data_IF_567289211789
#
_entry.id   IF_567289211789
#
_cell.length_a   1.000
_cell.length_b   1.000
_cell.length_c   1.000
_cell.angle_alpha   90.00
_cell.angle_beta   90.00
_cell.angle_gamma   90.00
#
_symmetry.space_group_name_H-M   'P 1'
#
loop_
_entity.id
_entity.type
_entity.pdbx_description
1 polymer ?
#
# COMPACT_ATOMS: atom_id res chain seq x y z
N UNK A 1 13.38 0.79 -13.53
CA UNK A 1 12.53 0.99 -12.46
C UNK A 1 12.47 2.44 -12.14
N UNK A 2 11.54 3.43 -12.33
CA UNK A 2 11.98 4.70 -11.59
C UNK A 2 11.24 5.22 -10.29
N UNK A 3 12.11 5.00 -9.64
CA UNK A 3 12.16 5.53 -8.05
C UNK A 3 10.77 6.44 -7.68
N UNK A 4 11.56 7.80 -8.35
CA UNK A 4 10.73 8.75 -8.20
C UNK A 4 9.25 8.84 -8.45
N UNK A 5 8.97 8.16 -9.80
CA UNK A 5 7.25 8.05 -9.69
C UNK A 5 6.87 7.15 -8.96
N UNK A 6 7.54 6.00 -8.81
CA UNK A 6 7.23 5.51 -7.55
C UNK A 6 6.96 6.13 -5.92
N UNK A 7 7.75 7.00 -5.70
CA UNK A 7 7.67 7.84 -4.50
C UNK A 7 6.61 8.55 -4.60
N UNK A 8 6.25 9.03 -5.75
CA UNK A 8 5.32 10.30 -6.45
C UNK A 8 3.66 9.72 -6.02
N UNK A 9 3.69 8.84 -6.90
CA UNK A 9 2.50 8.21 -6.74
C UNK A 9 1.87 7.33 -5.36
N UNK A 10 3.41 6.67 -4.51
CA UNK A 10 2.93 6.60 -3.04
C UNK A 10 2.14 7.77 -2.29
N UNK A 11 2.69 8.49 -2.26
CA UNK A 11 2.19 9.60 -1.64
C UNK A 11 0.89 9.93 -2.09
N UNK A 12 0.34 10.26 -3.33
CA UNK A 12 -0.81 10.57 -3.93
C UNK A 12 -1.93 9.33 -3.54
N UNK A 13 -1.13 8.21 -3.84
CA UNK A 13 -2.17 7.26 -2.89
C UNK A 13 -2.49 7.14 -1.92
N UNK A 14 -1.49 7.56 -0.98
CA UNK A 14 -1.77 7.75 1.00
C UNK A 14 -2.81 8.82 0.85
N UNK A 15 -2.74 9.56 0.40
CA UNK A 15 -3.31 11.00 0.36
C UNK A 15 -5.10 10.55 0.03
N UNK A 16 -4.86 9.31 -1.50
CA UNK A 16 -6.22 9.25 -1.35
C UNK A 16 -6.98 8.03 -0.64
N UNK A 17 -5.98 7.55 -0.02
CA UNK A 17 -6.48 6.32 0.93
C UNK A 17 -6.69 6.94 2.71
N UNK A 18 -6.83 8.31 2.71
CA UNK A 18 -6.97 9.33 3.64
C UNK A 18 -5.87 9.54 4.60
N UNK A 19 -4.88 9.50 4.26
CA UNK A 19 -3.79 9.67 5.38
C UNK A 19 -3.94 10.55 6.15
N UNK A 20 -3.84 10.48 7.29
CA UNK A 20 -3.95 11.20 8.64
C UNK A 20 -5.41 11.71 9.09
N UNK A 21 -6.75 10.98 8.30
CA UNK A 21 -8.33 10.70 8.44
C UNK A 21 -7.90 9.61 9.22
N UNK A 22 -8.88 10.14 10.95
CA UNK A 22 -9.06 8.97 11.17
C UNK A 22 -10.60 8.26 10.98
N UNK A 23 -10.47 7.07 10.96
CA UNK A 23 -11.69 5.77 10.44
C UNK A 23 -12.28 5.80 12.06
N UNK A 24 -13.76 5.84 11.61
CA UNK A 24 -14.65 5.66 12.89
C UNK A 24 -15.10 3.67 13.02
N UNK A 25 -14.67 3.04 14.15
CA UNK A 25 -14.35 2.20 14.62
C UNK A 25 -15.58 1.86 15.49
N UNK A 26 -16.52 1.21 15.21
CA UNK A 26 -18.00 1.00 16.48
C UNK A 26 -17.71 -0.27 17.35
N UNK A 27 -17.72 0.21 18.26
CA UNK A 27 -17.37 -0.97 20.03
C UNK A 27 -18.72 -0.69 20.47
N UNK A 28 -18.69 -1.96 21.40
CA UNK A 28 -19.84 -2.21 21.71
C UNK A 28 -20.42 -1.70 22.84
N UNK A 29 -19.77 0.11 22.91
CA UNK A 29 -20.70 0.32 23.70
C UNK A 29 -20.32 2.39 23.19
N UNK A 30 -20.50 1.95 21.70
CA UNK A 30 -19.97 3.41 21.34
C UNK A 30 -19.26 3.45 19.81
N UNK A 31 -18.62 4.38 20.15
CA UNK A 31 -17.82 4.81 18.61
C UNK A 31 -16.18 5.23 18.79
N UNK A 32 -14.88 4.90 18.24
CA UNK A 32 -13.62 5.46 18.69
C UNK A 32 -13.12 5.67 17.13
N UNK A 33 -12.46 6.96 17.33
CA UNK A 33 -11.39 7.11 15.93
C UNK A 33 -10.58 6.73 16.60
N UNK A 34 -10.00 5.56 15.02
CA UNK A 34 -9.00 4.96 14.62
C UNK A 34 -8.45 5.62 14.06
N UNK A 35 -6.82 5.48 13.98
CA UNK A 35 -5.94 5.97 12.70
C UNK A 35 -5.90 4.87 11.98
N UNK A 36 -6.01 4.62 10.52
CA UNK A 36 -5.32 3.29 9.46
C UNK A 36 -4.17 3.12 10.25
N UNK A 37 -3.96 1.61 10.03
CA UNK A 37 -2.48 1.29 9.83
C UNK A 37 -1.61 1.51 8.91
N UNK A 38 -0.52 2.20 8.45
CA UNK A 38 0.12 2.30 7.76
C UNK A 38 0.57 0.98 6.88
N UNK A 39 0.60 0.49 5.64
CA UNK A 39 1.18 -0.84 5.13
C UNK A 39 2.89 -0.25 4.60
N UNK A 40 3.41 -0.99 5.59
CA UNK A 40 5.09 -0.78 5.35
C UNK A 40 5.43 -1.53 3.63
N UNK A 41 6.10 -0.87 3.07
CA UNK A 41 6.80 -0.83 1.60
C UNK A 41 8.17 0.02 1.91
N UNK A 42 9.04 -1.27 1.76
CA UNK A 42 10.83 -1.42 1.26
C UNK A 42 10.90 -1.05 -0.03
N UNK A 43 11.70 -0.74 -0.67
CA UNK A 43 12.19 -0.21 -1.79
C UNK A 43 13.77 -0.82 -1.81
N UNK A 44 14.49 -1.53 -2.55
CA UNK A 44 15.40 -1.81 -2.64
C UNK A 44 16.03 -1.90 -3.97
N UNK A 45 17.53 -1.75 -4.68
CA UNK A 45 18.08 -1.51 -5.69
C UNK A 45 17.41 -2.99 -6.34
N UNK A 46 17.39 -4.22 -5.85
CA UNK A 46 17.33 -5.21 -6.58
C UNK A 46 15.95 -6.44 -5.95
N UNK A 47 15.00 -5.24 -5.28
CA UNK A 47 13.61 -6.07 -4.95
C UNK A 47 12.72 -5.29 -4.16
N UNK A 48 11.86 -5.70 -3.41
CA UNK A 48 11.25 -4.92 -2.58
C UNK A 48 10.71 -5.98 -1.40
N UNK A 49 10.32 -5.46 -0.29
CA UNK A 49 9.72 -5.82 0.76
C UNK A 49 8.36 -5.56 1.06
N UNK A 50 6.83 -6.26 0.88
CA UNK A 50 6.08 -5.47 1.35
C UNK A 50 5.39 -5.73 2.81
N UNK A 51 4.64 -5.62 3.52
CA UNK A 51 4.25 -5.63 4.84
C UNK A 51 5.79 -6.30 5.77
N UNK A 52 5.52 -7.17 6.17
CA UNK A 52 6.39 -8.26 6.58
C UNK A 52 6.73 -9.40 6.14
N UNK A 53 6.22 -9.01 4.70
CA UNK A 53 6.33 -10.71 3.69
C UNK A 53 7.76 -11.28 3.81
N UNK A 54 8.12 -12.03 2.75
CA UNK A 54 9.87 -12.17 1.99
C UNK A 54 9.74 -10.90 1.24
N UNK A 55 11.18 -11.33 1.07
CA UNK A 55 11.89 -10.39 -0.04
C UNK A 55 11.48 -10.85 -1.28
N UNK A 56 10.82 -9.54 -1.99
CA UNK A 56 10.72 -10.58 -3.39
C UNK A 56 11.57 -9.25 -4.65
N UNK A 57 12.05 -10.22 -5.41
CA UNK A 57 13.24 -9.86 -6.45
C UNK A 57 12.06 -9.63 -7.47
N UNK A 58 12.77 -8.19 -8.32
CA UNK A 58 12.85 -7.46 -9.44
C UNK A 58 12.22 -8.59 -10.58
N UNK A 59 12.80 -9.58 -10.53
CA UNK A 59 12.60 -10.81 -11.43
C UNK A 59 11.22 -11.48 -11.63
N UNK A 60 10.96 -11.47 -10.47
CA UNK A 60 9.13 -12.40 -10.39
C UNK A 60 8.22 -11.53 -11.27
N UNK A 61 7.54 -12.13 -11.74
CA UNK A 61 6.50 -11.19 -12.28
C UNK A 61 5.36 -10.68 -11.43
N UNK A 62 5.14 -11.41 -10.63
CA UNK A 62 3.99 -10.55 -9.57
C UNK A 62 4.65 -9.18 -9.05
N UNK A 63 5.97 -8.91 -8.72
CA UNK A 63 6.81 -7.88 -8.30
C UNK A 63 6.78 -6.88 -9.21
N UNK A 64 7.17 -7.43 -10.82
CA UNK A 64 6.87 -6.57 -11.64
C UNK A 64 5.44 -6.04 -12.03
N UNK A 65 4.11 -6.32 -11.41
CA UNK A 65 2.76 -6.15 -11.82
C UNK A 65 2.59 -5.16 -10.36
N UNK A 66 2.86 -5.64 -9.24
CA UNK A 66 2.71 -4.91 -8.12
C UNK A 66 3.32 -3.36 -8.23
N UNK A 67 4.87 -3.45 -8.58
CA UNK A 67 5.18 -2.37 -9.21
C UNK A 67 4.72 -1.33 -10.14
N UNK A 68 4.39 -1.88 -11.43
CA UNK A 68 3.53 -1.10 -12.24
C UNK A 68 1.99 -0.99 -12.05
N UNK A 69 1.18 -1.34 -11.07
CA UNK A 69 0.29 -0.78 -10.62
C UNK A 69 0.45 0.82 -10.04
N UNK A 70 1.34 0.45 -9.48
CA UNK A 70 1.72 1.96 -8.42
C UNK A 70 2.60 3.12 -9.08
N UNK A 71 3.44 2.69 -10.47
CA UNK A 71 3.37 3.55 -11.62
C UNK A 71 2.39 3.84 -12.04
N UNK A 72 1.21 3.13 -12.30
CA UNK A 72 0.29 3.67 -13.14
C UNK A 72 -0.67 4.35 -12.23
N UNK A 73 -0.19 4.37 -11.06
CA UNK A 73 -1.27 5.55 -9.91
C UNK A 73 -2.18 4.61 -9.53
N UNK A 74 -2.47 3.09 -9.14
CA UNK A 74 -3.05 2.23 -8.44
C UNK A 74 -3.02 1.80 -7.24
N UNK A 75 -4.10 1.37 -6.37
CA UNK A 75 -3.28 0.45 -5.41
C UNK A 75 -2.95 -1.66 -6.52
N UNK A 76 -1.99 -1.85 -6.06
CA UNK A 76 -1.40 -3.24 -5.81
C UNK A 76 -2.76 -4.08 -6.05
N UNK A 77 -2.94 -4.81 -7.26
CA UNK A 77 -4.05 -5.67 -7.20
C UNK A 77 -4.41 -6.29 -6.00
N UNK A 78 -3.04 -7.52 -5.87
CA UNK A 78 -2.77 -7.81 -4.39
C UNK A 78 -3.19 -7.39 -3.17
N UNK A 79 -3.49 -6.19 -2.77
CA UNK A 79 -3.99 -6.03 -1.54
C UNK A 79 -5.72 -5.80 -1.85
N UNK A 80 -6.25 -5.90 -2.79
CA UNK A 80 -7.85 -6.32 -2.77
C UNK A 80 -8.20 -7.10 -1.88
N UNK A 81 -7.00 -8.43 -2.37
CA UNK A 81 -7.26 -10.13 -1.87
C UNK A 81 -7.42 -9.59 -0.31
N UNK A 82 -6.45 -9.11 0.44
CA UNK A 82 -6.36 -8.91 1.89
C UNK A 82 -7.17 -7.37 2.06
N UNK A 83 -7.48 -6.52 1.22
CA UNK A 83 -8.41 -5.43 2.16
C UNK A 83 -9.36 -5.21 0.93
N UNK A 84 -10.52 -6.04 1.09
CA UNK A 84 -11.87 -6.14 0.05
C UNK A 84 -12.47 -4.89 0.29
N UNK A 85 -12.75 -4.41 1.60
CA UNK A 85 -13.51 -3.24 1.88
C UNK A 85 -12.72 -1.80 1.22
N UNK A 86 -11.12 -1.77 0.72
CA UNK A 86 -10.48 -0.40 0.33
C UNK A 86 -9.43 -0.64 1.36
N UNK A 87 -8.04 -0.03 0.89
CA UNK A 87 -7.10 0.50 1.76
C UNK A 87 -7.48 1.70 2.48
#
# INVERSE_FOLDING_TARGET
IDFDLILENVKDLNVLAGEGVPQIEHTPGGARLRQPEPLPLTLYQNGIVMFNGPFRPYEDPATQQCLQDIMDGYFPSELQLRYPDGV
#
